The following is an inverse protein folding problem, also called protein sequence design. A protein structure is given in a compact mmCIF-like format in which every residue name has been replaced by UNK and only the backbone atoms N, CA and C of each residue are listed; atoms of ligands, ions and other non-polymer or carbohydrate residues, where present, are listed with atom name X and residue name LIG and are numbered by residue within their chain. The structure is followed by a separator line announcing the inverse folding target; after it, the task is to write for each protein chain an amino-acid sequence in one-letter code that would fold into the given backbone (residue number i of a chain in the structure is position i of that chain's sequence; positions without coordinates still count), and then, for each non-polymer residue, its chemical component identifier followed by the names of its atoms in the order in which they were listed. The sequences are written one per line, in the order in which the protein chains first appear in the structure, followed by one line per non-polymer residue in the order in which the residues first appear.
data_IF_379404561024
#
_entry.id   IF_379404561024
#
_cell.length_a   1.000
_cell.length_b   1.000
_cell.length_c   1.000
_cell.angle_alpha   90.00
_cell.angle_beta   90.00
_cell.angle_gamma   90.00
#
_symmetry.space_group_name_H-M   'P 1'
#
loop_
_entity.id
_entity.type
_entity.pdbx_description
1 polymer ?
#
# COMPACT_ATOMS: atom_id res chain seq x y z
N UNK A 1 18.59 -11.22 0.75
CA UNK A 1 17.08 -11.97 0.97
C UNK A 1 16.48 -11.65 -0.33
N UNK A 2 15.79 -12.81 -0.27
CA UNK A 2 15.19 -13.46 -2.13
C UNK A 2 13.38 -12.62 -1.62
N UNK A 3 13.01 -11.91 -2.18
CA UNK A 3 11.69 -11.49 -2.39
C UNK A 3 10.97 -12.19 -3.24
N UNK A 4 9.83 -13.28 -3.43
CA UNK A 4 9.00 -13.52 -4.33
C UNK A 4 7.69 -12.71 -4.07
N UNK A 5 7.34 -12.39 -5.10
CA UNK A 5 6.21 -11.88 -5.08
C UNK A 5 5.10 -12.37 -6.15
N UNK A 6 3.97 -13.05 -5.46
CA UNK A 6 2.94 -14.24 -5.97
C UNK A 6 1.63 -13.33 -6.80
N UNK A 7 1.84 -13.25 -7.86
CA UNK A 7 0.98 -11.86 -8.14
C UNK A 7 1.60 -10.52 -9.01
N UNK A 8 1.04 -10.50 -10.20
CA UNK A 8 1.60 -9.54 -10.89
C UNK A 8 0.32 -8.80 -11.31
N UNK A 9 -0.42 -8.46 -10.23
CA UNK A 9 -1.38 -7.69 -10.35
C UNK A 9 -1.25 -6.54 -10.15
N UNK A 10 -2.43 -5.49 -10.17
CA UNK A 10 -1.90 -3.98 -10.05
C UNK A 10 -1.67 -3.87 -8.54
N UNK A 11 -1.87 -4.50 -7.52
CA UNK A 11 -1.32 -4.20 -6.11
C UNK A 11 0.70 -4.93 -6.31
N UNK A 12 0.61 -6.14 -6.45
CA UNK A 12 1.75 -6.86 -7.00
C UNK A 12 3.02 -6.14 -7.70
N UNK A 13 2.18 -5.68 -8.76
CA UNK A 13 2.93 -5.18 -9.63
C UNK A 13 3.69 -3.64 -9.15
N UNK A 14 2.78 -3.03 -8.94
CA UNK A 14 3.22 -1.89 -8.06
C UNK A 14 4.38 -2.39 -7.28
N UNK A 15 4.02 -3.15 -6.51
CA UNK A 15 5.42 -3.37 -5.29
C UNK A 15 7.03 -3.89 -5.84
N UNK A 16 6.88 -4.38 -7.02
CA UNK A 16 7.52 -5.50 -7.36
C UNK A 16 8.58 -4.25 -8.58
N UNK A 17 7.43 -2.84 -9.34
CA UNK A 17 8.15 -1.91 -9.72
C UNK A 17 8.85 -0.90 -8.37
N UNK A 18 8.15 -0.80 -7.24
CA UNK A 18 8.52 -0.28 -6.34
C UNK A 18 9.89 -0.70 -5.90
N UNK A 19 9.82 -1.77 -5.15
CA UNK A 19 11.44 -2.59 -5.10
C UNK A 19 12.57 -2.44 -5.84
N UNK A 20 12.47 -2.69 -7.25
CA UNK A 20 13.04 -2.52 -8.27
C UNK A 20 13.68 -1.30 -8.61
N UNK A 21 12.91 -0.33 -8.43
CA UNK A 21 13.04 1.48 -8.89
C UNK A 21 14.12 1.36 -7.21
N UNK A 22 14.33 0.53 -6.35
CA UNK A 22 14.91 1.33 -4.98
C UNK A 22 16.28 0.60 -5.12
N UNK A 23 17.18 0.90 -4.60
CA UNK A 23 18.56 0.85 -4.22
C UNK A 23 18.79 -0.36 -2.86
N UNK A 24 17.96 -0.61 -1.89
CA UNK A 24 17.51 -0.96 -1.14
C UNK A 24 17.51 -3.02 -1.14
N UNK A 25 17.42 -3.44 -2.64
CA UNK A 25 17.38 -4.72 -3.23
C UNK A 25 17.80 -4.91 -4.42
N UNK A 26 18.92 -6.21 -4.49
CA UNK A 26 19.68 -6.03 -5.93
C UNK A 26 17.77 -6.59 -6.96
N UNK A 27 18.30 -6.40 -8.05
CA UNK A 27 16.63 -6.64 -8.84
C UNK A 27 17.02 -7.93 -9.13
N UNK A 28 18.09 -9.00 -9.02
CA UNK A 28 18.18 -10.56 -9.05
C UNK A 28 18.10 -10.72 -7.57
N UNK A 29 17.53 -10.37 -6.89
CA UNK A 29 16.71 -10.67 -5.19
C UNK A 29 15.06 -10.95 -5.35
N UNK A 30 15.07 -10.14 -6.35
CA UNK A 30 13.25 -10.06 -6.55
C UNK A 30 12.85 -11.25 -7.67
N UNK A 31 11.97 -12.03 -7.21
CA UNK A 31 11.47 -13.02 -7.84
C UNK A 31 9.69 -12.28 -8.44
N UNK A 32 9.41 -11.98 -9.80
CA UNK A 32 7.90 -12.08 -9.83
C UNK A 32 7.29 -13.61 -10.41
N UNK A 33 6.44 -13.67 -9.80
CA UNK A 33 5.44 -15.18 -10.72
C UNK A 33 3.95 -14.30 -10.48
N UNK A 34 3.86 -15.40 -11.84
CA UNK A 34 2.39 -14.63 -12.70
C UNK A 34 1.99 -15.66 -13.53
N UNK A 35 0.96 -16.24 -13.77
CA UNK A 35 0.47 -17.01 -15.07
C UNK A 35 0.78 -16.73 -16.11
N UNK A 36 0.47 -15.64 -16.41
CA UNK A 36 0.44 -14.75 -17.72
C UNK A 36 1.84 -14.11 -17.90
N UNK A 37 2.78 -14.60 -18.97
CA UNK A 37 3.88 -14.13 -19.07
C UNK A 37 3.76 -12.26 -19.76
N UNK A 38 3.14 -12.01 -20.45
CA UNK A 38 2.99 -10.54 -20.80
C UNK A 38 3.16 -10.05 -19.25
N UNK A 39 2.32 -9.82 -18.63
CA UNK A 39 2.70 -9.28 -17.03
C UNK A 39 3.75 -9.34 -16.48
N UNK A 40 4.97 -10.09 -16.91
CA UNK A 40 5.90 -10.46 -16.26
C UNK A 40 7.29 -9.62 -17.32
N UNK A 41 6.82 -9.13 -18.36
CA UNK A 41 8.31 -8.55 -19.72
C UNK A 41 8.19 -7.34 -19.26
N UNK A 42 7.97 -6.47 -18.00
CA UNK A 42 7.86 -5.39 -17.45
C UNK A 42 9.28 -5.29 -16.25
N UNK A 43 9.27 -6.41 -15.75
CA UNK A 43 9.80 -6.93 -14.42
C UNK A 43 11.23 -8.07 -15.15
N UNK A 44 10.97 -8.62 -16.40
CA UNK A 44 12.46 -8.99 -16.76
C UNK A 44 12.97 -7.50 -17.37
N UNK A 45 12.71 -6.82 -17.95
CA UNK A 45 13.47 -5.99 -18.62
C UNK A 45 14.20 -4.77 -17.71
N UNK A 46 13.39 -5.06 -15.80
CA UNK A 46 14.43 -4.22 -14.91
C UNK A 46 15.22 -5.31 -13.90
N UNK A 47 15.46 -6.34 -14.75
CA UNK A 47 16.38 -7.33 -14.50
C UNK A 47 16.41 -7.98 -12.97
N UNK A 48 14.32 -8.21 -12.68
CA UNK A 48 14.42 -9.18 -11.83
C UNK A 48 14.04 -10.65 -12.44
N UNK A 49 13.89 -11.91 -11.44
CA UNK A 49 13.48 -12.87 -12.02
C UNK A 49 12.03 -12.83 -12.23
N UNK A 50 11.91 -13.55 -13.62
CA UNK A 50 10.24 -13.97 -13.62
C UNK A 50 10.38 -15.16 -13.65
N UNK A 51 9.00 -15.99 -12.97
CA UNK A 51 8.79 -16.95 -13.83
C UNK A 51 6.88 -17.64 -13.53
N UNK A 52 6.80 -18.53 -14.21
CA UNK A 52 4.98 -18.53 -14.18
C UNK A 52 4.54 -19.47 -13.42
N UNK A 53 5.47 -20.10 -12.39
CA UNK A 53 5.50 -21.06 -11.50
C UNK A 53 5.37 -20.66 -9.70
N UNK A 54 4.41 -20.27 -8.83
CA UNK A 54 4.36 -19.76 -7.66
C UNK A 54 4.87 -20.79 -7.16
N UNK A 55 5.19 -21.88 -7.11
CA UNK A 55 5.88 -23.04 -6.61
C UNK A 55 7.51 -22.65 -6.84
N UNK A 56 8.10 -22.66 -7.55
CA UNK A 56 9.48 -22.32 -8.08
C UNK A 56 10.11 -20.91 -7.18
N UNK A 57 8.81 -19.96 -7.65
CA UNK A 57 9.14 -18.44 -6.94
C UNK A 57 8.91 -18.63 -5.46
N UNK A 58 8.32 -19.53 -4.82
CA UNK A 58 7.99 -19.89 -3.57
C UNK A 58 9.51 -20.58 -2.75
N UNK A 59 9.70 -21.20 -3.35
CA UNK A 59 10.62 -22.18 -3.20
C UNK A 59 12.17 -21.77 -2.90
N UNK A 60 12.33 -20.33 -3.97
CA UNK A 60 13.82 -19.71 -4.26
C UNK A 60 13.90 -18.14 -3.18
N UNK A 61 12.88 -18.42 -2.26
CA UNK A 61 12.33 -16.78 -1.77
C UNK A 61 12.73 -17.03 -0.30
N UNK A 62 13.09 -16.44 0.38
CA UNK A 62 13.41 -15.48 1.87
C UNK A 62 11.74 -15.48 2.95
N UNK A 63 11.00 -14.67 1.71
CA UNK A 63 9.77 -13.44 1.99
C UNK A 63 9.50 -14.36 0.67
N UNK A 64 8.36 -14.89 1.25
CA UNK A 64 7.09 -14.98 0.14
C UNK A 64 5.56 -14.12 0.11
N UNK A 65 5.36 -12.74 -0.03
CA UNK A 65 4.75 -12.19 -0.22
C UNK A 65 3.20 -12.79 -1.30
N UNK A 66 2.24 -12.90 -0.90
CA UNK A 66 1.64 -13.31 -1.90
C UNK A 66 0.12 -12.02 -2.05
N UNK A 67 0.50 -11.59 -3.44
CA UNK A 67 -0.27 -10.58 -4.21
C UNK A 67 -1.54 -10.78 -4.87
N UNK A 68 -1.82 -12.01 -4.72
CA UNK A 68 -3.40 -12.29 -5.60
C UNK A 68 -4.42 -11.46 -5.01
N UNK A 69 -5.52 -11.69 -6.03
CA UNK A 69 -6.73 -11.18 -6.00
C UNK A 69 -7.10 -12.33 -4.62
N UNK A 70 -8.28 -12.10 -3.33
CA UNK A 70 -8.79 -12.37 -2.26
C UNK A 70 -9.35 -14.31 -2.22
N UNK A 71 -10.06 -14.62 -3.28
CA UNK A 71 -10.61 -15.84 -3.65
C UNK A 71 -9.80 -16.82 -4.33
N UNK A 72 -8.29 -16.21 -4.22
CA UNK A 72 -7.11 -17.14 -5.21
C UNK A 72 -5.98 -17.26 -3.84
N UNK A 73 -6.06 -16.93 -2.46
CA UNK A 73 -5.11 -17.04 -1.52
C UNK A 73 -5.25 -18.25 -1.12
N UNK A 74 -6.43 -19.23 -1.20
CA UNK A 74 -6.14 -20.47 -0.49
C UNK A 74 -5.51 -21.56 -1.40
N UNK A 75 -6.05 -21.64 -2.88
CA UNK A 75 -5.28 -22.43 -4.14
C UNK A 75 -4.13 -21.57 -3.77
N UNK A 76 -3.17 -20.38 -4.03
CA UNK A 76 -2.04 -20.55 -4.11
C UNK A 76 -1.32 -20.36 -2.67
N UNK A 77 -1.87 -20.48 -1.43
CA UNK A 77 -1.41 -21.38 -0.50
C UNK A 77 -1.01 -22.50 -0.62
N UNK A 78 -2.35 -23.07 -1.04
CA UNK A 78 -2.43 -24.95 -1.03
C UNK A 78 -0.95 -25.65 -2.29
N UNK A 79 -1.13 -24.74 -3.14
CA UNK A 79 0.04 -24.91 -4.22
C UNK A 79 1.15 -24.61 -3.25
N UNK A 80 2.02 -23.74 -3.20
CA UNK A 80 3.59 -23.25 -2.78
C UNK A 80 3.72 -24.31 -1.44
N UNK A 81 2.62 -24.68 -0.31
CA UNK A 81 2.62 -24.88 1.24
C UNK A 81 3.64 -26.44 0.80
N UNK A 82 3.76 -27.35 0.09
CA UNK A 82 4.92 -28.31 0.46
C UNK A 82 6.08 -28.32 -0.22
N UNK A 83 6.35 -26.64 -0.72
CA UNK A 83 7.58 -26.32 -0.82
C UNK A 83 8.29 -25.07 -0.06
N UNK A 84 7.45 -24.67 1.08
CA UNK A 84 7.44 -24.00 1.93
C UNK A 84 8.41 -24.34 2.77
N UNK A 85 9.61 -24.06 3.08
CA UNK A 85 10.35 -24.17 4.41
C UNK A 85 10.58 -22.79 5.58
N UNK A 86 9.42 -23.41 6.54
CA UNK A 86 8.83 -22.87 7.87
C UNK A 86 9.75 -22.41 8.54
N UNK A 87 11.12 -23.56 8.75
CA UNK A 87 12.38 -22.82 9.54
C UNK A 87 12.79 -21.75 9.54
N UNK A 88 13.03 -20.80 7.70
CA UNK A 88 13.35 -19.93 7.47
C UNK A 88 12.57 -18.80 6.97
N UNK A 89 11.10 -19.05 5.98
CA UNK A 89 10.48 -18.44 5.39
C UNK A 89 9.53 -17.75 5.88
N UNK A 90 9.89 -16.48 5.54
CA UNK A 90 8.11 -15.53 6.31
C UNK A 90 7.22 -15.54 4.69
N UNK A 91 6.02 -15.86 5.01
CA UNK A 91 4.98 -15.45 4.22
C UNK A 91 4.33 -14.41 4.63
N UNK A 92 4.24 -13.24 3.76
CA UNK A 92 3.01 -12.16 3.81
C UNK A 92 2.17 -12.31 2.89
N UNK A 93 0.83 -11.93 3.27
CA UNK A 93 -0.16 -11.87 2.76
C UNK A 93 -0.88 -9.91 2.76
N UNK A 94 -0.78 -10.10 1.64
CA UNK A 94 -1.30 -8.54 0.73
C UNK A 94 -2.70 -8.52 0.26
N UNK A 95 -3.65 -9.82 0.91
CA UNK A 95 -5.06 -10.06 0.32
C UNK A 95 -5.75 -9.39 1.29
N UNK A 96 -6.42 -7.93 1.34
CA UNK A 96 -7.17 -7.69 2.21
C UNK A 96 -8.73 -8.64 2.47
N UNK A 97 -9.20 -8.81 3.87
CA UNK A 97 -10.35 -9.82 4.47
C UNK A 97 -9.95 -10.86 4.31
N UNK A 98 -9.00 -11.32 4.66
CA UNK A 98 -9.01 -12.94 5.17
C UNK A 98 -8.31 -12.56 6.29
N UNK A 99 -8.59 -13.34 7.48
CA UNK A 99 -8.43 -13.48 8.43
C UNK A 99 -7.01 -14.16 9.16
N UNK A 100 -5.99 -13.50 9.67
CA UNK A 100 -4.45 -14.69 9.83
C UNK A 100 -5.08 -15.94 10.45
N UNK A 101 -6.07 -16.56 11.04
CA UNK A 101 -6.86 -17.33 11.67
C UNK A 101 -6.33 -18.52 10.67
N UNK A 102 -7.49 -18.34 9.46
CA UNK A 102 -7.84 -18.69 8.18
C UNK A 102 -6.71 -18.94 7.22
N UNK A 103 -5.80 -17.79 7.34
CA UNK A 103 -4.24 -17.82 6.50
C UNK A 103 -3.58 -19.38 7.26
N UNK A 104 -3.43 -19.32 8.65
CA UNK A 104 -2.53 -19.89 9.25
C UNK A 104 -2.99 -21.94 9.09
N UNK A 105 -4.46 -21.65 9.13
CA UNK A 105 -5.38 -22.86 8.80
C UNK A 105 -4.63 -23.79 7.30
N UNK A 106 -5.00 -22.86 6.58
CA UNK A 106 -4.04 -23.26 5.37
C UNK A 106 -2.46 -23.72 4.84
N UNK A 107 -1.88 -22.63 6.26
CA UNK A 107 -1.07 -23.09 5.52
C UNK A 107 -0.32 -24.05 6.91
N UNK A 108 -0.88 -24.86 7.61
CA UNK A 108 -0.92 -25.53 8.83
C UNK A 108 -0.03 -26.90 8.04
N UNK A 109 0.56 -27.67 8.32
CA UNK A 109 1.33 -28.62 8.11
C UNK A 109 1.37 -29.50 9.31
N UNK A 110 0.49 -30.38 10.02
CA UNK A 110 1.00 -31.21 11.09
C UNK A 110 1.16 -30.25 12.68
N UNK A 111 0.50 -29.55 12.74
CA UNK A 111 0.91 -28.29 13.74
C UNK A 111 2.16 -27.47 13.69
N UNK A 112 2.92 -26.84 12.50
CA UNK A 112 3.76 -26.50 12.22
C UNK A 112 3.11 -25.66 10.61
N UNK A 113 3.36 -23.60 11.43
CA UNK A 113 3.38 -23.09 10.59
C UNK A 113 4.22 -21.61 10.27
N UNK A 114 4.70 -21.11 8.93
CA UNK A 114 5.51 -20.46 9.51
C UNK A 114 5.27 -18.76 9.88
N UNK A 115 6.16 -18.02 9.82
CA UNK A 115 5.99 -16.88 10.62
C UNK A 115 5.04 -16.35 9.07
N UNK A 116 3.84 -15.66 9.92
CA UNK A 116 2.68 -14.94 9.18
C UNK A 116 3.00 -13.66 9.20
N UNK A 117 2.43 -12.81 8.17
CA UNK A 117 2.46 -11.59 8.26
C UNK A 117 0.59 -11.08 7.15
N UNK A 118 0.03 -10.44 7.90
CA UNK A 118 -0.63 -9.40 7.04
C UNK A 118 -0.26 -8.13 6.61
N UNK A 119 0.23 -7.28 5.17
CA UNK A 119 0.75 -6.43 5.19
C UNK A 119 -0.26 -5.61 3.93
N UNK A 120 -0.69 -4.38 4.63
CA UNK A 120 -1.71 -3.75 3.70
C UNK A 120 -1.35 -2.16 2.90
N UNK A 121 0.03 -2.83 1.95
CA UNK A 121 0.20 -1.33 1.45
C UNK A 121 -1.01 -0.82 0.42
N UNK A 122 -0.68 0.85 -0.40
CA UNK A 122 -1.21 1.32 -1.52
C UNK A 122 -0.72 1.47 -2.34
N UNK A 123 -1.13 1.66 -3.71
CA UNK A 123 -0.86 1.74 -5.19
C UNK A 123 0.96 2.49 -4.74
N UNK A 124 0.84 3.27 -4.18
CA UNK A 124 1.86 4.72 -3.61
C UNK A 124 3.34 3.80 -3.27
N UNK A 125 3.51 2.45 -3.43
CA UNK A 125 4.71 1.56 -3.69
C UNK A 125 5.41 1.50 -4.39
N UNK A 126 4.54 2.26 -5.77
CA UNK A 126 5.31 2.31 -7.17
C UNK A 126 6.21 3.08 -7.36
N UNK A 127 5.75 4.54 -6.15
CA UNK A 127 6.66 5.83 -5.54
C UNK A 127 7.46 5.93 -4.54
N UNK A 128 7.28 4.82 -4.04
CA UNK A 128 7.74 4.91 -2.83
C UNK A 128 7.24 6.05 -1.65
N UNK A 129 5.90 6.05 -1.96
CA UNK A 129 4.69 7.01 -0.46
C UNK A 129 3.82 6.03 -0.20
N UNK A 130 4.07 4.86 0.01
CA UNK A 130 3.03 3.88 0.49
C UNK A 130 3.10 4.28 1.92
N UNK A 131 1.20 4.08 2.60
CA UNK A 131 1.50 3.82 4.04
C UNK A 131 1.08 2.12 4.48
N UNK A 132 2.24 1.35 4.42
CA UNK A 132 1.80 0.12 4.78
C UNK A 132 1.43 -0.08 6.25
N UNK A 133 0.34 -0.68 6.64
CA UNK A 133 -0.09 -1.27 7.96
C UNK A 133 0.36 -3.02 7.85
N UNK A 134 1.19 -3.05 8.89
CA UNK A 134 1.61 -4.46 9.07
C UNK A 134 0.85 -5.01 10.44
N UNK A 135 0.36 -6.52 10.52
CA UNK A 135 -0.05 -7.36 11.81
C UNK A 135 0.72 -8.90 11.38
N UNK A 136 1.10 -9.03 12.59
CA UNK A 136 1.63 -10.83 12.74
C UNK A 136 0.77 -11.28 13.84
N UNK A 137 0.77 -12.42 13.74
CA UNK A 137 0.25 -13.16 15.00
C UNK A 137 1.08 -14.53 15.80
N UNK A 138 2.36 -14.54 14.64
CA UNK A 138 3.33 -15.69 15.41
C UNK A 138 5.12 -15.46 15.13
N UNK A 139 5.22 -13.97 14.45
CA UNK A 139 6.56 -14.24 13.99
C UNK A 139 7.48 -13.09 14.99
N UNK A 140 8.51 -13.26 15.05
CA UNK A 140 9.58 -12.94 15.92
C UNK A 140 9.99 -11.58 15.66
N UNK A 141 10.45 -10.53 16.64
CA UNK A 141 10.79 -9.05 16.06
C UNK A 141 11.84 -9.22 15.02
N UNK A 142 12.95 -10.29 14.75
CA UNK A 142 13.57 -10.24 14.01
C UNK A 142 13.01 -10.21 12.24
N UNK A 143 12.30 -11.27 12.43
CA UNK A 143 11.60 -11.91 11.50
C UNK A 143 10.23 -10.26 11.10
N UNK A 144 9.66 -9.64 11.85
CA UNK A 144 8.90 -8.36 11.63
C UNK A 144 9.76 -7.17 11.35
N UNK A 145 11.17 -7.24 12.07
CA UNK A 145 12.19 -6.34 11.18
C UNK A 145 12.61 -6.40 9.54
N UNK A 146 12.37 -7.85 9.18
CA UNK A 146 13.17 -7.97 8.05
C UNK A 146 11.62 -7.81 7.08
N UNK A 147 10.35 -7.87 7.07
CA UNK A 147 9.36 -7.38 6.96
C UNK A 147 8.80 -6.28 6.82
N UNK A 148 9.33 -5.46 7.99
CA UNK A 148 9.23 -3.38 7.86
C UNK A 148 10.46 -2.99 6.70
N UNK A 149 11.63 -3.91 7.18
CA UNK A 149 12.88 -3.27 5.97
C UNK A 149 12.17 -3.43 4.54
N UNK A 150 11.16 -4.31 4.00
CA UNK A 150 10.78 -4.49 2.93
C UNK A 150 9.80 -3.47 2.43
N UNK A 151 8.68 -3.42 3.37
CA UNK A 151 7.96 -2.17 3.10
C UNK A 151 8.42 -0.64 3.48
N UNK A 152 9.37 -0.27 3.95
CA UNK A 152 10.37 0.70 4.18
C UNK A 152 10.85 1.39 2.85
N UNK A 153 11.08 0.23 2.30
CA UNK A 153 11.88 0.66 0.94
C UNK A 153 10.61 1.76 0.42
N UNK A 154 9.98 1.28 0.24
CA UNK A 154 8.72 1.84 -0.43
C UNK A 154 7.37 2.40 0.17
N UNK A 155 8.36 3.04 1.43
CA UNK A 155 6.89 4.52 2.21
C UNK A 155 7.32 4.53 3.43
N UNK A 156 6.47 4.65 4.60
CA UNK A 156 6.53 4.23 5.92
C UNK A 156 5.41 3.22 5.88
N UNK A 157 5.87 2.50 7.25
CA UNK A 157 5.37 1.06 7.69
C UNK A 157 4.63 1.65 9.47
N UNK A 158 3.87 0.73 9.35
CA UNK A 158 2.97 0.80 10.95
C UNK A 158 2.31 -0.07 11.34
N UNK A 159 3.14 -0.88 12.41
CA UNK A 159 2.95 -2.09 12.83
C UNK A 159 1.49 -1.87 14.10
N UNK A 160 0.91 -2.77 13.52
CA UNK A 160 -0.93 -2.47 14.37
C UNK A 160 -1.37 -3.88 14.54
N UNK A 161 -2.20 -3.89 15.65
CA UNK A 161 -3.32 -5.08 16.16
C UNK A 161 -3.63 -5.42 14.82
N UNK A 162 -3.94 -7.04 14.21
CA UNK A 162 -5.48 -6.99 13.40
C UNK A 162 -6.32 -6.66 13.07
N UNK A 163 -6.68 -6.35 14.24
CA UNK A 163 -8.20 -5.43 14.39
C UNK A 163 -8.45 -4.34 13.35
N UNK A 164 -7.26 -3.44 13.32
CA UNK A 164 -6.94 -2.54 13.12
C UNK A 164 -6.98 -2.30 11.47
N UNK A 165 -6.08 -3.16 10.83
CA UNK A 165 -6.53 -3.61 9.14
C UNK A 165 -6.86 -3.25 8.57
N UNK A 166 -8.63 -3.38 8.90
CA UNK A 166 -9.36 -2.92 8.06
C UNK A 166 -9.58 -1.44 8.24
N UNK A 167 -9.57 -0.83 9.36
CA UNK A 167 -9.42 0.72 9.36
C UNK A 167 -8.06 1.01 8.68
N UNK A 168 -7.01 0.77 8.64
CA UNK A 168 -5.89 1.16 8.03
C UNK A 168 -6.29 1.07 6.67
N UNK A 169 -6.96 -0.33 5.85
CA UNK A 169 -6.97 -0.62 4.85
C UNK A 169 -8.51 0.74 4.10
N UNK A 170 -9.32 1.02 4.98
CA UNK A 170 -10.21 2.39 4.58
C UNK A 170 -9.09 3.76 4.53
N UNK A 171 -8.57 3.78 5.48
CA UNK A 171 -8.00 5.10 5.76
C UNK A 171 -6.90 5.35 4.62
N UNK A 172 -6.10 4.38 4.16
CA UNK A 172 -4.91 4.66 3.50
C UNK A 172 -5.25 3.73 2.25
N UNK A 173 -5.33 2.61 2.00
CA UNK A 173 -5.60 2.09 0.97
C UNK A 173 -6.67 2.54 0.22
N UNK A 174 -7.94 2.56 0.74
CA UNK A 174 -9.31 3.55 0.06
C UNK A 174 -8.87 4.79 0.14
N UNK A 175 -7.94 5.73 0.78
CA UNK A 175 -7.84 7.09 1.29
C UNK A 175 -7.20 7.91 0.23
N UNK A 176 -6.01 6.98 -0.47
CA UNK A 176 -5.74 7.51 -1.85
C UNK A 176 -7.00 7.89 -2.84
N UNK A 177 -7.39 7.19 -3.05
CA UNK A 177 -8.70 7.33 -4.38
C UNK A 177 -9.39 8.85 -3.56
N UNK A 178 -9.50 8.53 -2.35
CA UNK A 178 -10.12 10.20 -1.46
C UNK A 178 -9.38 11.24 -1.84
N UNK A 179 -8.16 11.00 -1.45
CA UNK A 179 -7.03 11.94 -2.04
C UNK A 179 -7.62 12.85 -3.84
N UNK A 180 -7.34 11.79 -4.57
CA UNK A 180 -7.14 11.88 -5.87
C UNK A 180 -8.79 12.81 -6.61
N UNK A 181 -9.94 12.39 -5.48
CA UNK A 181 -11.48 13.15 -5.75
C UNK A 181 -10.91 14.31 -5.29
N UNK A 182 -10.68 14.43 -3.87
CA UNK A 182 -10.50 15.85 -3.99
C UNK A 182 -9.62 16.96 -4.91
N UNK A 183 -8.29 16.09 -5.39
CA UNK A 183 -7.33 16.88 -6.51
C UNK A 183 -8.79 17.23 -7.76
N UNK A 184 -8.82 16.21 -7.73
CA UNK A 184 -10.57 16.01 -9.39
C UNK A 184 -11.16 17.23 -9.10
N UNK A 185 -12.01 17.03 -8.24
CA UNK A 185 -12.58 18.28 -7.60
C UNK A 185 -12.13 19.72 -7.52
N UNK A 186 -11.08 20.07 -6.65
CA UNK A 186 -9.92 21.11 -7.28
C UNK A 186 -9.39 22.06 -8.47
N UNK A 187 -9.21 20.44 -9.35
CA UNK A 187 -9.40 20.91 -10.83
C UNK A 187 -10.35 21.73 -11.42
N UNK A 188 -11.71 20.94 -10.89
CA UNK A 188 -12.65 21.21 -11.76
C UNK A 188 -13.16 22.48 -11.31
N UNK A 189 -12.91 22.65 -10.49
CA UNK A 189 -12.90 24.78 -9.40
C UNK A 189 -12.37 25.39 -10.44
N UNK A 190 -10.47 25.17 -10.24
CA UNK A 190 -10.02 25.73 -11.10
C UNK A 190 -10.11 26.18 -12.74
N UNK A 191 -10.70 25.08 -13.25
CA UNK A 191 -11.31 25.05 -14.81
C UNK A 191 -12.37 26.48 -14.78
N UNK A 192 -13.22 26.05 -13.90
CA UNK A 192 -14.14 26.69 -14.12
C UNK A 192 -14.14 28.41 -13.47
N UNK A 193 -12.53 28.64 -12.66
CA UNK A 193 -12.04 29.93 -12.63
C UNK A 193 -11.36 30.32 -14.09
N UNK A 194 -10.90 29.77 -15.19
CA UNK A 194 -10.79 30.38 -16.13
C UNK A 194 -9.09 29.50 -16.33
N UNK A 195 -8.73 28.42 -15.28
CA UNK A 195 -7.51 28.14 -15.69
C UNK A 195 -7.29 26.59 -16.77
N UNK A 196 -6.71 26.37 -17.58
CA UNK A 196 -6.84 24.90 -18.53
C UNK A 196 -6.28 23.93 -17.65
N UNK A 197 -7.21 22.58 -17.89
CA UNK A 197 -7.54 21.14 -17.21
C UNK A 197 -6.00 21.30 -16.51
N UNK A 198 -4.87 20.96 -17.46
CA UNK A 198 -3.56 20.87 -17.22
C UNK A 198 -3.32 21.29 -16.54
N UNK A 199 -3.06 23.13 -16.27
CA UNK A 199 -2.43 24.14 -15.12
C UNK A 199 -3.32 23.65 -14.04
N UNK A 200 -4.54 23.49 -14.36
CA UNK A 200 -5.47 23.51 -12.90
C UNK A 200 -5.07 21.84 -11.69
N UNK A 201 -4.67 21.16 -12.88
CA UNK A 201 -4.38 19.54 -12.50
C UNK A 201 -2.69 20.01 -11.45
N UNK A 202 -2.20 20.77 -12.25
CA UNK A 202 -0.72 21.29 -11.49
C UNK A 202 -0.81 21.56 -10.34
N UNK A 203 -1.30 22.89 -10.33
CA UNK A 203 -1.91 23.75 -9.30
C UNK A 203 -2.42 22.52 -8.03
N UNK A 204 -3.27 21.90 -8.77
CA UNK A 204 -3.80 21.46 -7.39
C UNK A 204 -2.99 20.25 -6.61
N UNK A 205 -2.35 19.40 -7.41
CA UNK A 205 -1.57 18.49 -7.04
C UNK A 205 0.26 19.51 -6.46
N UNK A 206 0.80 20.66 -7.00
CA UNK A 206 1.40 20.70 -5.97
C UNK A 206 1.15 21.59 -5.01
N UNK A 207 -0.19 22.12 -4.68
CA UNK A 207 -0.51 22.76 -3.49
C UNK A 207 -0.95 21.65 -2.25
N UNK A 208 -1.30 20.57 -2.88
CA UNK A 208 -1.24 19.60 -1.75
C UNK A 208 -0.30 19.25 -1.56
N UNK A 209 0.46 18.96 -2.06
CA UNK A 209 1.89 18.39 -1.73
C UNK A 209 2.67 19.39 -0.58
N UNK A 210 2.57 20.97 -1.06
CA UNK A 210 2.95 21.91 -0.22
C UNK A 210 2.20 21.39 1.12
N UNK A 211 1.43 21.99 1.28
CA UNK A 211 0.40 21.22 2.23
C UNK A 211 0.76 20.52 3.28
N UNK A 212 0.73 18.84 2.92
CA UNK A 212 1.61 17.57 3.53
C UNK A 212 2.90 17.82 3.88
N UNK A 213 4.08 18.75 2.90
CA UNK A 213 5.52 18.69 3.68
C UNK A 213 5.25 19.76 4.15
N UNK A 214 4.21 20.75 4.79
CA UNK A 214 4.04 21.91 5.56
C UNK A 214 3.95 21.22 7.46
N UNK A 215 2.86 20.44 6.94
CA UNK A 215 2.68 19.65 8.28
C UNK A 215 3.75 19.17 8.74
N UNK A 216 4.68 18.39 7.76
CA UNK A 216 5.73 17.46 8.28
C UNK A 216 6.55 18.19 8.13
N UNK A 217 7.16 19.21 8.17
CA UNK A 217 7.88 19.95 8.24
C UNK A 217 7.62 20.68 9.69
N UNK A 218 6.44 21.21 10.04
CA UNK A 218 6.15 21.73 11.28
C UNK A 218 5.96 21.11 12.37
N UNK A 219 4.93 19.46 11.98
CA UNK A 219 4.28 18.32 13.43
C UNK A 219 3.95 19.46 13.99
N UNK A 220 3.17 20.37 13.05
CA UNK A 220 1.77 20.74 13.75
C UNK A 220 0.30 20.02 13.43
N UNK A 221 -0.79 20.40 14.54
CA UNK A 221 -1.70 20.48 14.06
C UNK A 221 -2.55 20.57 13.00
N UNK A 222 -3.37 19.87 11.92
CA UNK A 222 -3.87 20.75 10.93
C UNK A 222 -4.71 22.15 10.89
N UNK A 223 -5.64 22.25 12.11
CA UNK A 223 -6.32 23.19 12.56
C UNK A 223 -4.96 24.56 12.75
N UNK A 224 -4.12 24.38 13.10
CA UNK A 224 -3.44 25.26 13.89
C UNK A 224 -2.69 25.64 12.32
N UNK A 225 -2.48 24.89 11.89
CA UNK A 225 -2.08 25.28 9.82
C UNK A 225 -2.86 25.96 9.29
N UNK A 226 -4.01 25.61 9.46
CA UNK A 226 -5.23 26.29 8.96
C UNK A 226 -5.43 27.64 9.13
N UNK A 227 -5.14 28.01 10.84
CA UNK A 227 -5.57 29.36 11.47
C UNK A 227 -4.29 30.32 11.05
N UNK A 228 -3.14 30.03 10.68
CA UNK A 228 -2.07 30.44 9.97
C UNK A 228 -2.00 31.08 8.44
N UNK A 229 -2.78 30.19 7.11
CA UNK A 229 -3.53 31.03 6.27
C UNK A 229 -4.50 31.31 6.48
N UNK A 230 -4.97 31.50 7.72
CA UNK A 230 -6.63 32.41 7.61
C UNK A 230 -6.68 33.57 7.86
N UNK A 231 -6.78 34.52 7.33
CA UNK A 231 -6.35 35.79 7.70
C UNK A 231 -8.46 36.25 8.18
N UNK A 232 -8.85 37.56 8.91
CA UNK A 232 -9.91 38.44 8.61
C UNK A 232 -10.30 38.88 7.46
N UNK A 233 -11.42 38.49 7.30
CA UNK A 233 -12.40 38.35 6.17
C UNK A 233 -11.47 37.85 4.92
N UNK A 234 -10.72 37.34 4.90
CA UNK A 234 -9.68 36.87 3.87
C UNK A 234 -10.28 35.82 2.77
N UNK A 235 -10.17 35.49 2.27
CA UNK A 235 -10.34 34.64 0.92
C UNK A 235 -10.81 33.13 1.48
N UNK A 236 -9.80 32.63 1.91
CA UNK A 236 -9.43 31.71 2.92
C UNK A 236 -10.01 31.04 3.66
N UNK A 237 -11.19 31.85 4.47
CA UNK A 237 -12.23 31.77 5.46
C UNK A 237 -13.26 31.65 5.02
N UNK A 238 -13.56 32.46 3.73
CA UNK A 238 -14.48 32.28 2.48
C UNK A 238 -15.06 30.79 2.07
N UNK A 239 -14.03 30.59 1.61
CA UNK A 239 -13.61 29.17 0.83
C UNK A 239 -14.07 27.88 2.10
N UNK A 240 -13.23 28.11 2.99
CA UNK A 240 -13.92 27.14 4.20
C UNK A 240 -14.88 26.62 4.92
N UNK A 241 -15.52 27.98 4.58
CA UNK A 241 -16.95 28.15 5.17
C UNK A 241 -18.39 27.29 4.17
N UNK A 242 -17.59 28.06 2.97
CA UNK A 242 -18.35 27.03 1.71
C UNK A 242 -18.49 25.99 1.30
N UNK A 243 -17.02 25.43 1.86
CA UNK A 243 -16.85 23.77 1.59
C UNK A 243 -17.94 23.33 2.92
N UNK A 244 -17.61 24.08 4.06
CA UNK A 244 -18.40 23.40 5.27
C UNK A 244 -19.21 23.37 5.06
N UNK A 245 -20.12 24.26 4.70
CA UNK A 245 -21.88 24.29 4.55
C UNK A 245 -22.38 23.32 3.30
N UNK A 246 -21.35 22.87 2.24
CA UNK A 246 -21.58 22.01 1.86
C UNK A 246 -21.45 20.57 1.93
N UNK A 247 -20.63 20.31 3.30
CA UNK A 247 -21.04 19.36 4.02
C UNK A 247 -19.27 18.41 3.97
N UNK A 248 -18.27 19.18 3.39
CA UNK A 248 -17.08 18.87 3.05
C UNK A 248 -16.76 17.52 4.35
N UNK A 249 -16.38 18.38 5.78
CA UNK A 249 -16.32 17.51 6.58
C UNK A 249 -17.07 16.07 7.30
N UNK A 250 -18.01 16.31 6.80
CA UNK A 250 -19.22 14.85 6.88
C UNK A 250 -18.79 13.84 5.58
N UNK A 251 -18.68 14.49 4.27
CA UNK A 251 -18.09 13.56 3.17
C UNK A 251 -17.40 12.79 3.22
N UNK A 252 -15.99 13.69 3.95
CA UNK A 252 -14.48 12.89 4.38
C UNK A 252 -15.10 11.57 5.09
N UNK A 253 -15.22 12.14 6.57
CA UNK A 253 -15.72 11.19 7.33
C UNK A 253 -16.73 9.76 7.12
N UNK A 254 -17.57 10.41 6.35
CA UNK A 254 -18.48 9.49 6.01
C UNK A 254 -17.95 8.11 4.86
N UNK A 255 -16.99 8.86 3.78
CA UNK A 255 -16.10 8.14 3.00
C UNK A 255 -15.31 7.22 3.25
N UNK A 256 -14.54 7.75 4.50
CA UNK A 256 -13.55 6.77 4.99
C UNK A 256 -14.31 5.52 5.77
N UNK A 257 -15.14 5.71 7.08
CA UNK A 257 -16.17 4.86 7.64
C UNK A 257 -16.89 3.67 6.37
N UNK A 258 -16.96 4.25 5.40
CA UNK A 258 -17.69 3.62 4.44
C UNK A 258 -16.76 2.61 3.52
N UNK A 259 -15.87 2.44 3.86
CA UNK A 259 -14.90 2.05 3.19
C UNK A 259 -14.43 0.16 4.10
N UNK A 260 -14.75 0.14 5.38
CA UNK A 260 -15.12 -0.97 6.40
C UNK A 260 -15.77 -2.08 5.41
#
# INVERSE_FOLDING_TARGET
MTIAIIGAGAMGGSLAEGLLSHTAFAPADIVVANPHTDKLEPYAAMSARITTSNTEAAAAADCVVIAVKPWLVERVICEMKPVLDYSRQVVVNMAAAIPSAELLGWLDREGSTPALFQAIPNLAVACHESMTFISTPNATAAQTAEVERIFTAVGRVMTVDERLLAAGTSMAGCGIAYAMRYIRAAMEGGVEMGFRASEAQEIAMQTIKGAVALLEHTGGHPEAEIDRVTTPGGLTIRGLNAMEDAGFTRAVIKGIKGGK
#
